data_IF_155537654567
#
_entry.id   IF_155537654567
#
_cell.length_a   1.000
_cell.length_b   1.000
_cell.length_c   1.000
_cell.angle_alpha   90.00
_cell.angle_beta   90.00
_cell.angle_gamma   90.00
#
_symmetry.space_group_name_H-M   'P 1'
#
loop_
_entity.id
_entity.type
_entity.pdbx_description
1 polymer ?
#
# COMPACT_ATOMS: atom_id res chain seq x y z
N UNK A 1 8.37 -17.37 -10.74
CA UNK A 1 7.14 -16.91 -10.15
C UNK A 1 6.98 -16.34 -9.36
N UNK A 2 5.90 -15.49 -9.38
CA UNK A 2 5.73 -14.09 -8.85
C UNK A 2 4.82 -14.42 -7.48
N UNK A 3 5.32 -13.24 -6.61
CA UNK A 3 4.08 -13.52 -4.95
C UNK A 3 3.08 -12.05 -5.18
N UNK A 4 1.89 -12.36 -4.95
CA UNK A 4 0.62 -11.67 -4.49
C UNK A 4 0.66 -10.79 -2.66
N UNK A 5 0.84 -9.64 -2.93
CA UNK A 5 1.55 -8.92 -1.73
C UNK A 5 0.31 -7.55 -1.73
N UNK A 6 -0.03 -7.36 -0.12
CA UNK A 6 -1.06 -6.28 -0.05
C UNK A 6 -0.02 -5.29 0.85
N UNK A 7 -0.48 -4.34 0.52
CA UNK A 7 0.42 -2.70 1.02
C UNK A 7 -0.51 -2.91 2.92
N UNK A 8 -0.44 -2.09 3.86
CA UNK A 8 -0.84 -1.97 4.79
C UNK A 8 -2.06 -1.37 5.10
N UNK A 9 -1.98 -0.04 3.41
CA UNK A 9 -3.60 0.60 3.24
C UNK A 9 -4.54 0.27 3.02
N UNK A 10 -4.38 -1.26 1.96
CA UNK A 10 -4.86 -1.38 1.47
C UNK A 10 -6.19 -2.40 2.49
N UNK A 11 -5.58 -3.23 3.65
CA UNK A 11 -6.11 -3.62 4.96
C UNK A 11 -6.70 -2.86 5.75
N UNK A 12 -6.19 -1.62 6.14
CA UNK A 12 -6.94 -0.68 6.29
C UNK A 12 -8.26 -0.01 5.77
N UNK A 13 -8.11 0.12 4.46
CA UNK A 13 -9.56 0.29 3.41
C UNK A 13 -10.05 -0.48 3.44
N UNK A 14 -9.68 -2.24 3.78
CA UNK A 14 -10.49 -3.03 3.16
C UNK A 14 -11.57 -3.14 4.62
N UNK A 15 -11.54 -2.54 5.26
CA UNK A 15 -12.31 -2.10 6.66
C UNK A 15 -13.10 -1.55 6.96
N UNK A 16 -13.45 -0.42 5.80
CA UNK A 16 -14.04 0.85 6.23
C UNK A 16 -15.33 0.63 4.83
N UNK A 17 -16.87 1.59 5.60
CA UNK A 17 -17.74 1.36 5.12
C UNK A 17 -18.39 0.38 5.45
N UNK A 18 -19.27 -0.32 4.30
CA UNK A 18 -20.19 -1.39 5.04
C UNK A 18 -19.91 -2.22 5.65
N UNK A 19 -20.49 -2.56 7.11
CA UNK A 19 -19.29 -3.73 7.82
C UNK A 19 -19.81 -5.48 6.74
N UNK A 20 -20.76 -5.66 6.34
CA UNK A 20 -20.94 -7.10 5.33
C UNK A 20 -19.82 -6.87 4.52
N UNK A 21 -19.90 -5.81 3.33
CA UNK A 21 -18.90 -5.97 2.93
C UNK A 21 -17.61 -5.32 2.99
N UNK A 22 -17.03 -4.52 4.05
CA UNK A 22 -15.78 -4.70 4.47
C UNK A 22 -15.66 -6.21 5.68
N UNK A 23 -16.03 -7.14 5.90
CA UNK A 23 -15.59 -8.34 6.25
C UNK A 23 -15.70 -9.55 5.09
N UNK A 24 -16.41 -9.06 3.96
CA UNK A 24 -16.26 -9.95 2.56
C UNK A 24 -14.70 -9.84 1.92
N UNK A 25 -14.53 -8.43 2.28
CA UNK A 25 -12.80 -7.73 1.64
C UNK A 25 -11.72 -8.81 2.47
N UNK A 26 -12.28 -8.36 3.65
CA UNK A 26 -11.49 -8.95 4.41
C UNK A 26 -10.83 -10.05 4.61
N UNK A 27 -12.08 -11.20 4.23
CA UNK A 27 -11.91 -12.69 3.94
C UNK A 27 -10.84 -12.85 2.57
N UNK A 28 -11.63 -12.30 1.74
CA UNK A 28 -10.85 -12.43 0.54
C UNK A 28 -9.13 -11.97 0.29
N UNK A 29 -8.68 -11.22 1.67
CA UNK A 29 -6.87 -10.86 1.58
C UNK A 29 -6.44 -11.65 2.73
N UNK A 30 -7.49 -12.85 3.01
CA UNK A 30 -6.60 -13.91 4.32
C UNK A 30 -5.77 -14.93 3.03
N UNK A 31 -4.24 -15.08 3.87
CA UNK A 31 -3.55 -15.78 3.07
C UNK A 31 -2.54 -14.71 2.24
N UNK A 32 -2.91 -13.75 1.90
CA UNK A 32 -2.53 -12.72 1.11
C UNK A 32 -0.93 -11.70 1.91
N UNK A 33 0.43 -11.95 1.89
CA UNK A 33 1.34 -11.24 2.50
C UNK A 33 1.04 -10.11 2.38
N UNK A 34 1.01 -9.06 3.66
CA UNK A 34 0.97 -7.47 3.72
C UNK A 34 2.55 -6.91 3.80
N UNK A 35 2.55 -6.09 3.34
CA UNK A 35 4.29 -5.82 2.82
C UNK A 35 4.59 -4.57 4.51
N UNK A 36 5.63 -4.59 4.99
CA UNK A 36 6.31 -3.88 6.03
C UNK A 36 6.39 -2.79 5.86
N UNK A 37 5.54 -1.93 6.55
CA UNK A 37 6.22 -0.50 6.21
C UNK A 37 7.58 0.06 7.28
N UNK A 38 8.43 0.99 6.09
CA UNK A 38 9.57 1.18 7.01
C UNK A 38 9.72 2.70 6.57
N UNK A 39 10.52 3.19 7.73
CA UNK A 39 10.70 4.61 7.17
C UNK A 39 11.39 5.49 6.16
N UNK A 40 12.03 4.75 5.18
CA UNK A 40 12.72 4.86 4.32
C UNK A 40 11.92 4.77 2.55
N UNK A 41 10.52 4.27 3.15
CA UNK A 41 9.07 4.37 2.42
C UNK A 41 8.30 5.90 1.93
N UNK A 42 8.67 6.59 2.97
CA UNK A 42 8.18 7.86 3.47
C UNK A 42 8.71 8.92 2.43
N UNK A 43 10.65 8.73 2.59
CA UNK A 43 11.36 9.50 1.59
C UNK A 43 11.18 8.71 0.07
N UNK A 44 10.94 8.10 -0.22
CA UNK A 44 10.88 7.92 -1.89
C UNK A 44 9.16 8.03 -2.15
N UNK A 45 8.04 7.62 -1.14
CA UNK A 45 6.94 8.71 -1.30
C UNK A 45 7.09 9.87 -1.65
N UNK A 46 7.53 10.19 -0.59
CA UNK A 46 7.84 12.29 -0.81
C UNK A 46 8.51 12.65 -2.20
N UNK A 47 9.12 11.82 -2.72
CA UNK A 47 10.20 12.18 -3.72
C UNK A 47 9.27 12.14 -5.14
N UNK A 48 8.56 10.72 -5.32
CA UNK A 48 7.28 10.61 -6.00
C UNK A 48 6.36 11.69 -6.18
N UNK A 49 6.01 12.21 -4.89
CA UNK A 49 5.27 13.76 -4.87
C UNK A 49 5.88 14.95 -5.18
N UNK A 50 7.20 15.33 -4.88
CA UNK A 50 8.18 15.76 -5.19
C UNK A 50 8.36 16.52 -6.72
N UNK A 51 8.64 15.41 -7.10
CA UNK A 51 8.86 14.86 -8.70
C UNK A 51 7.72 15.21 -9.72
N UNK A 52 6.56 15.14 -9.17
CA UNK A 52 5.22 15.59 -9.83
C UNK A 52 4.14 13.89 -10.48
N UNK A 53 5.36 13.24 -9.76
CA UNK A 53 4.82 11.65 -10.53
C UNK A 53 3.42 11.73 -9.98
N UNK A 54 2.81 11.90 -8.86
CA UNK A 54 1.27 11.94 -8.35
C UNK A 54 1.17 13.24 -8.09
N UNK A 55 -0.13 13.68 -7.63
CA UNK A 55 -0.38 14.91 -6.96
C UNK A 55 -0.15 14.99 -5.62
N UNK A 56 -0.20 16.22 -5.35
CA UNK A 56 0.50 16.53 -3.87
C UNK A 56 -0.38 15.96 -2.92
N UNK A 57 -1.54 15.91 -3.11
CA UNK A 57 -2.52 15.27 -2.01
C UNK A 57 -3.05 13.60 -1.65
N UNK A 58 -2.14 13.00 -3.28
CA UNK A 58 -1.87 11.27 -3.38
C UNK A 58 -1.14 10.86 -2.35
N UNK A 59 -0.45 10.93 -1.09
CA UNK A 59 0.62 10.61 -0.36
C UNK A 59 0.45 9.18 -0.12
N UNK A 60 -0.90 8.82 0.30
CA UNK A 60 -1.44 7.45 0.86
C UNK A 60 -1.09 6.78 -0.36
N UNK A 61 -1.25 6.99 -1.24
CA UNK A 61 -1.09 6.27 -2.69
C UNK A 61 0.38 5.83 -3.35
N UNK A 62 1.39 7.38 -3.21
CA UNK A 62 2.36 7.13 -2.81
C UNK A 62 3.39 6.01 -2.31
N UNK A 63 2.82 5.96 -0.73
CA UNK A 63 3.55 4.89 -0.09
C UNK A 63 3.72 3.35 -0.64
N UNK A 64 2.39 3.07 -1.19
CA UNK A 64 2.36 1.52 -1.49
C UNK A 64 2.87 1.60 -2.43
N UNK A 65 3.33 3.01 -3.64
CA UNK A 65 3.87 2.82 -5.40
C UNK A 65 5.39 2.60 -4.69
N UNK A 66 6.05 3.23 -3.39
CA UNK A 66 7.55 3.42 -3.04
C UNK A 66 7.66 1.93 -2.41
N UNK A 67 6.65 1.41 -2.26
CA UNK A 67 6.64 0.17 -1.32
C UNK A 67 7.23 -0.79 -2.21
N UNK A 68 6.69 -1.10 -3.43
CA UNK A 68 7.50 -1.65 -4.92
C UNK A 68 8.61 -1.77 -5.07
N UNK A 69 9.81 -0.70 -5.12
CA UNK A 69 10.58 -0.41 -5.05
C UNK A 69 11.52 -1.25 -4.16
N UNK A 70 11.51 -2.36 -4.33
CA UNK A 70 12.47 -3.84 -3.79
C UNK A 70 13.87 -3.21 -3.38
N UNK A 71 13.93 -3.08 -2.52
CA UNK A 71 15.72 -3.06 -2.22
C UNK A 71 16.32 -4.52 -3.35
N UNK A 72 16.50 -3.76 -4.22
CA UNK A 72 17.77 -4.75 -4.93
C UNK A 72 18.97 -5.20 -4.51
N UNK A 73 18.90 -6.28 -3.78
CA UNK A 73 20.18 -6.94 -3.34
C UNK A 73 20.35 -8.18 -4.06
#
# INVERSE_FOLDING_TARGET
MFEVVASQLVTVEATLGDPGAARRRFETLDGIAVLPTNSNLDSIANEIIKRRMMPANAMSDALPVAATKRDLR
#
